data_IF_019328852982
#
_entry.id   IF_019328852982
#
_cell.length_a   1.000
_cell.length_b   1.000
_cell.length_c   1.000
_cell.angle_alpha   90.00
_cell.angle_beta   90.00
_cell.angle_gamma   90.00
#
_symmetry.space_group_name_H-M   'P 1'
#
loop_
_entity.id
_entity.type
_entity.pdbx_description
1 polymer ?
#
# COMPACT_ATOMS: atom_id res chain seq x y z
N UNK A 1 -10.35 24.31 -14.46
CA UNK A 1 -9.21 24.30 -15.07
C UNK A 1 -8.56 23.28 -15.03
N UNK A 2 -8.17 22.51 -13.59
CA UNK A 2 -7.75 20.99 -13.33
C UNK A 2 -8.88 19.95 -14.13
N UNK A 3 -10.40 20.26 -14.21
CA UNK A 3 -11.26 19.35 -14.99
C UNK A 3 -11.24 19.24 -16.39
N UNK A 4 -10.96 20.12 -17.09
CA UNK A 4 -10.18 20.17 -18.12
C UNK A 4 -8.77 19.49 -18.84
N UNK A 5 -7.80 19.88 -17.74
CA UNK A 5 -6.69 19.24 -17.56
C UNK A 5 -6.25 17.88 -18.01
N UNK A 6 -6.98 17.20 -16.82
CA UNK A 6 -7.74 15.73 -16.65
C UNK A 6 -8.20 15.06 -17.45
N UNK A 7 -8.90 15.94 -18.23
CA UNK A 7 -9.89 15.24 -19.58
C UNK A 7 -8.51 14.98 -20.94
N UNK A 8 -7.79 16.01 -21.01
CA UNK A 8 -7.32 16.60 -22.34
C UNK A 8 -6.20 15.99 -22.41
N UNK A 9 -5.11 15.64 -20.88
CA UNK A 9 -4.07 14.97 -21.01
C UNK A 9 -4.07 13.33 -20.60
N UNK A 10 -3.01 12.76 -21.26
CA UNK A 10 -2.59 11.36 -20.55
C UNK A 10 -1.55 11.43 -19.42
N UNK A 11 -2.60 10.92 -18.01
CA UNK A 11 -1.43 10.85 -16.87
C UNK A 11 -0.53 9.57 -16.76
N UNK A 12 0.27 9.79 -16.91
CA UNK A 12 1.69 8.56 -17.14
C UNK A 12 1.84 8.19 -15.33
N UNK A 13 1.18 8.24 -14.39
CA UNK A 13 1.70 8.35 -12.73
C UNK A 13 0.82 6.74 -12.83
N UNK A 14 1.70 5.93 -13.02
CA UNK A 14 1.15 4.65 -12.21
C UNK A 14 0.30 4.57 -11.17
N UNK A 15 0.47 5.24 -10.14
CA UNK A 15 -0.56 5.41 -8.70
C UNK A 15 -2.08 6.60 -9.17
N UNK A 16 -1.86 6.73 -9.88
CA UNK A 16 -3.14 7.84 -10.29
C UNK A 16 -4.24 6.78 -10.58
N UNK A 17 -5.50 7.55 -10.04
CA UNK A 17 -6.12 6.69 -10.49
C UNK A 17 -7.69 7.78 -10.59
N UNK A 18 -8.47 7.74 -11.74
CA UNK A 18 -9.90 8.68 -12.07
C UNK A 18 -11.21 8.08 -10.61
N UNK A 19 -11.05 8.86 -10.18
CA UNK A 19 -12.30 8.05 -9.08
C UNK A 19 -13.88 8.52 -9.27
N UNK A 20 -14.52 7.96 -8.98
CA UNK A 20 -15.84 7.97 -9.30
C UNK A 20 -16.72 9.42 -8.37
N UNK A 21 -18.23 10.10 -8.93
CA UNK A 21 -18.44 10.82 -8.83
C UNK A 21 -19.04 10.89 -7.15
N UNK A 22 -19.16 9.37 -6.86
CA UNK A 22 -19.90 9.16 -5.68
C UNK A 22 -18.56 9.04 -4.55
N UNK A 23 -17.19 8.74 -4.82
CA UNK A 23 -16.30 8.86 -3.97
C UNK A 23 -15.81 10.36 -3.81
N UNK A 24 -15.89 11.32 -4.42
CA UNK A 24 -15.73 12.24 -4.29
C UNK A 24 -16.68 13.16 -3.42
N UNK A 25 -17.74 12.79 -3.98
CA UNK A 25 -19.13 13.18 -2.91
C UNK A 25 -19.06 12.54 -1.34
N UNK A 26 -18.44 11.69 -1.17
CA UNK A 26 -18.50 10.80 0.40
C UNK A 26 -17.15 11.50 0.80
N UNK A 27 -15.90 11.77 -0.09
CA UNK A 27 -15.15 12.21 0.65
C UNK A 27 -15.54 13.93 1.21
N UNK A 28 -16.18 14.40 0.61
CA UNK A 28 -16.36 15.79 0.64
C UNK A 28 -17.73 16.06 1.52
N UNK A 29 -17.94 14.87 2.34
CA UNK A 29 -19.27 14.87 2.96
C UNK A 29 -19.14 15.41 4.80
N UNK A 30 -20.53 15.86 5.38
CA UNK A 30 -20.10 16.15 6.79
C UNK A 30 -19.54 15.28 7.40
N UNK A 31 -19.13 14.19 7.31
CA UNK A 31 -17.94 12.86 7.86
C UNK A 31 -17.11 13.44 8.38
N UNK A 32 -16.56 15.05 7.50
CA UNK A 32 -15.14 15.46 7.29
C UNK A 32 -14.85 15.95 8.33
N UNK A 33 -16.41 16.31 9.34
CA UNK A 33 -16.20 16.86 10.44
C UNK A 33 -16.18 16.26 11.59
N UNK A 34 -16.06 14.94 11.89
CA UNK A 34 -16.25 14.14 12.88
C UNK A 34 -14.85 13.45 13.15
N UNK A 35 -14.61 13.61 14.57
CA UNK A 35 -13.42 13.15 14.89
C UNK A 35 -14.02 11.58 15.86
N UNK A 36 -13.40 10.61 15.25
CA UNK A 36 -14.03 9.55 14.86
C UNK A 36 -12.32 8.20 15.41
N UNK A 37 -11.69 8.57 16.62
CA UNK A 37 -10.54 7.65 16.91
C UNK A 37 -10.97 6.15 17.33
N UNK A 38 -10.14 5.35 17.38
CA UNK A 38 -10.53 3.71 17.81
C UNK A 38 -11.16 3.28 16.32
N UNK A 39 -12.15 2.27 16.55
CA UNK A 39 -13.02 1.44 15.62
C UNK A 39 -14.42 1.52 16.11
N UNK A 40 -14.77 1.06 14.57
CA UNK A 40 -16.43 0.83 15.21
C UNK A 40 -16.74 0.39 16.45
N UNK A 41 -17.81 0.53 17.14
CA UNK A 41 -18.04 0.55 18.24
C UNK A 41 -16.63 0.20 19.57
N UNK A 42 -16.01 0.65 19.40
CA UNK A 42 -14.83 1.36 20.38
C UNK A 42 -14.29 2.61 20.19
N UNK A 43 -15.29 3.27 20.04
CA UNK A 43 -14.34 5.15 19.34
C UNK A 43 -13.83 5.24 21.73
N UNK A 44 -13.24 6.13 20.99
CA UNK A 44 -12.86 7.23 22.48
C UNK A 44 -13.72 8.38 22.32
N UNK A 45 -14.44 8.89 21.47
CA UNK A 45 -15.56 9.66 21.33
C UNK A 45 -16.78 9.46 21.20
N UNK A 46 -18.36 10.23 21.61
CA UNK A 46 -19.10 9.66 21.37
C UNK A 46 -19.76 10.29 19.93
N UNK A 47 -20.95 10.17 19.57
CA UNK A 47 -21.36 10.43 17.82
C UNK A 47 -20.82 9.91 16.82
N UNK A 48 -20.67 8.54 17.14
CA UNK A 48 -19.26 7.66 15.85
C UNK A 48 -20.29 6.80 15.39
N UNK A 49 -21.28 6.72 15.63
CA UNK A 49 -22.63 5.68 15.34
C UNK A 49 -22.35 5.40 13.62
N UNK A 50 -22.62 7.30 13.25
CA UNK A 50 -23.11 7.03 11.57
C UNK A 50 -21.51 6.99 10.96
N UNK A 51 -20.66 7.08 11.14
CA UNK A 51 -19.24 7.10 10.51
C UNK A 51 -18.51 5.44 11.09
N UNK A 52 -19.09 4.87 12.05
CA UNK A 52 -19.22 2.93 12.34
C UNK A 52 -20.08 2.38 10.91
N UNK A 53 -21.05 3.13 10.72
CA UNK A 53 -22.09 2.21 9.52
C UNK A 53 -20.74 2.45 8.25
N UNK A 54 -20.62 3.79 7.80
CA UNK A 54 -19.21 3.85 6.85
C UNK A 54 -18.35 2.80 6.82
N UNK A 55 -17.66 3.18 8.26
CA UNK A 55 -16.30 2.21 7.81
C UNK A 55 -16.46 1.01 8.00
N UNK A 56 -17.47 0.05 9.00
CA UNK A 56 -17.99 -1.39 8.59
C UNK A 56 -18.19 -1.60 6.93
N UNK A 57 -19.31 -0.79 6.32
CA UNK A 57 -19.70 -1.13 5.20
C UNK A 57 -18.67 -1.17 4.19
N UNK A 58 -17.41 0.10 4.81
CA UNK A 58 -16.18 -0.07 3.37
C UNK A 58 -15.62 -1.72 4.34
N UNK A 59 -15.03 -2.14 5.63
CA UNK A 59 -14.93 -3.20 5.78
C UNK A 59 -15.32 -4.40 5.11
N UNK A 60 -16.17 -4.38 5.00
CA UNK A 60 -16.93 -5.70 4.44
C UNK A 60 -16.98 -5.78 2.99
N UNK A 61 -16.97 -4.69 2.16
CA UNK A 61 -16.89 -4.60 0.82
C UNK A 61 -15.56 -4.89 0.60
N UNK A 62 -14.69 -4.38 1.61
CA UNK A 62 -13.31 -5.14 0.92
C UNK A 62 -12.45 -6.29 1.32
N UNK A 63 -13.58 -6.95 2.63
CA UNK A 63 -13.66 -8.29 2.65
C UNK A 63 -13.70 -9.41 1.48
N UNK A 64 -14.88 -8.71 0.91
CA UNK A 64 -15.67 -9.02 -0.09
C UNK A 64 -14.72 -9.26 -1.08
N UNK A 65 -14.34 -8.55 -1.74
CA UNK A 65 -13.50 -8.36 -2.60
C UNK A 65 -12.36 -8.67 -2.86
N UNK A 66 -11.27 -8.42 -1.35
CA UNK A 66 -9.56 -9.55 -1.39
C UNK A 66 -10.22 -11.24 -0.70
N UNK A 67 -10.97 -10.94 -0.61
CA UNK A 67 -11.24 -12.43 -0.08
C UNK A 67 -10.84 -12.68 1.34
N UNK A 68 -10.90 -11.39 2.24
CA UNK A 68 -9.86 -11.29 2.94
C UNK A 68 -11.11 -11.77 4.51
N UNK A 69 -10.17 -12.24 5.56
CA UNK A 69 -10.86 -12.44 6.65
C UNK A 69 -10.89 -10.75 8.06
N UNK A 70 -9.76 -10.33 7.32
CA UNK A 70 -9.33 -9.31 8.25
C UNK A 70 -9.20 -8.10 7.57
N UNK A 71 -9.91 -7.11 7.75
CA UNK A 71 -9.28 -5.34 6.96
C UNK A 71 -9.49 -4.50 7.77
N UNK A 72 -8.57 -3.56 7.34
CA UNK A 72 -8.49 -2.19 8.14
C UNK A 72 -8.59 -1.10 7.23
N UNK A 73 -9.64 -0.12 6.70
CA UNK A 73 -9.79 0.82 6.09
C UNK A 73 -9.40 2.06 6.66
N UNK A 74 -8.56 2.35 7.74
CA UNK A 74 -8.32 3.69 8.29
C UNK A 74 -7.11 4.30 7.79
N UNK A 75 -5.85 3.64 7.54
CA UNK A 75 -4.84 4.41 6.33
C UNK A 75 -5.20 5.53 5.33
N UNK A 76 -4.79 5.95 5.38
CA UNK A 76 -5.10 7.34 4.69
C UNK A 76 -4.48 7.18 2.94
N UNK A 77 -3.09 6.62 2.95
CA UNK A 77 -2.51 6.39 1.83
C UNK A 77 -1.75 4.98 1.68
N UNK A 78 -1.43 4.23 0.98
CA UNK A 78 -0.68 3.39 0.85
C UNK A 78 0.92 3.25 1.50
N UNK A 79 1.08 5.05 1.75
CA UNK A 79 2.19 4.63 2.56
C UNK A 79 2.01 4.59 4.18
N UNK A 80 1.06 5.10 3.86
CA UNK A 80 0.56 4.63 5.70
C UNK A 80 0.12 3.18 6.03
N UNK A 81 -0.52 2.81 5.30
CA UNK A 81 -0.35 0.90 5.07
C UNK A 81 0.38 0.53 5.05
N UNK A 82 1.54 0.63 3.95
CA UNK A 82 2.52 -0.21 4.69
C UNK A 82 3.47 0.25 5.96
N UNK A 83 3.46 1.66 6.52
CA UNK A 83 3.68 1.95 7.72
C UNK A 83 3.41 1.10 8.70
N UNK A 84 2.08 0.76 8.77
CA UNK A 84 1.23 -0.09 9.67
C UNK A 84 1.73 -1.32 9.65
N UNK A 85 1.79 -2.37 9.10
CA UNK A 85 2.33 -3.35 8.81
C UNK A 85 3.78 -3.56 8.84
N UNK A 86 4.89 -2.88 8.70
CA UNK A 86 6.20 -2.85 9.11
C UNK A 86 6.10 -2.48 10.44
N UNK A 87 5.60 -1.70 10.91
CA UNK A 87 5.53 -0.90 12.69
C UNK A 87 5.32 -2.39 13.38
N UNK A 88 3.87 -3.32 12.87
CA UNK A 88 3.15 -4.50 13.42
C UNK A 88 4.32 -5.86 13.52
N UNK A 89 5.10 -6.10 12.43
CA UNK A 89 5.97 -6.93 12.73
C UNK A 89 7.66 -6.88 12.56
N UNK A 90 7.64 -5.74 11.86
CA UNK A 90 9.31 -5.39 12.19
C UNK A 90 9.42 -4.73 13.49
N UNK A 91 11.09 -4.74 13.85
CA UNK A 91 11.94 -3.73 14.42
C UNK A 91 12.84 -2.77 13.82
N UNK A 92 12.73 -1.63 14.48
CA UNK A 92 14.04 -0.62 13.64
C UNK A 92 15.34 -1.47 13.31
N UNK A 93 15.67 -1.70 12.21
CA UNK A 93 17.18 -1.86 11.56
C UNK A 93 16.46 -3.31 11.16
N UNK A 94 15.59 -4.02 10.89
CA UNK A 94 15.21 -5.56 11.06
C UNK A 94 15.23 -5.57 9.15
N UNK A 95 15.88 -6.19 9.17
CA UNK A 95 16.62 -6.53 7.16
C UNK A 95 14.84 -7.30 6.46
N UNK A 96 14.43 -6.19 5.50
CA UNK A 96 13.70 -6.37 4.52
C UNK A 96 13.78 -6.40 3.08
N UNK A 97 13.35 -7.35 2.26
CA UNK A 97 13.74 -7.52 0.96
C UNK A 97 12.28 -7.02 0.08
N UNK A 98 12.43 -5.94 -0.71
CA UNK A 98 12.00 -4.95 -1.89
C UNK A 98 12.11 -4.65 -3.14
N UNK A 99 11.26 -4.98 -4.23
CA UNK A 99 11.51 -4.74 -5.67
C UNK A 99 12.41 -3.09 -5.74
N UNK A 100 13.35 -3.10 -6.01
CA UNK A 100 13.96 -1.64 -6.49
C UNK A 100 13.11 -0.83 -7.20
N UNK A 101 13.78 0.55 -7.11
CA UNK A 101 12.53 1.14 -7.24
C UNK A 101 12.58 1.56 -8.70
N UNK A 102 14.03 1.42 -9.45
CA UNK A 102 14.32 1.99 -10.60
C UNK A 102 13.86 0.95 -11.72
N UNK A 103 13.34 -0.60 -10.65
CA UNK A 103 12.78 -1.66 -11.62
C UNK A 103 11.21 -1.58 -11.32
N UNK A 104 10.78 -0.69 -10.86
CA UNK A 104 9.07 -0.69 -10.70
C UNK A 104 8.67 -0.74 -9.07
N UNK A 105 9.14 -0.74 -8.35
CA UNK A 105 9.54 -0.83 -6.86
C UNK A 105 8.83 0.54 -6.09
N UNK A 106 8.12 0.66 -4.86
CA UNK A 106 7.62 1.82 -4.33
C UNK A 106 8.98 2.78 -3.79
N UNK A 107 8.51 4.10 -2.90
CA UNK A 107 9.37 4.73 -2.00
C UNK A 107 9.70 3.94 -0.75
N UNK A 108 8.08 3.38 -0.58
CA UNK A 108 8.28 2.37 0.77
C UNK A 108 8.83 1.64 0.89
N UNK A 109 9.67 1.06 -0.27
CA UNK A 109 10.49 0.11 -0.36
C UNK A 109 11.97 -0.07 -0.10
N UNK A 110 11.90 1.11 0.72
CA UNK A 110 13.32 1.38 1.07
C UNK A 110 14.07 2.15 0.87
N UNK A 111 13.54 3.03 0.13
CA UNK A 111 13.98 4.04 -0.11
C UNK A 111 14.77 4.99 0.80
N UNK A 112 16.15 5.98 0.48
CA UNK A 112 16.87 6.76 1.62
C UNK A 112 16.23 7.33 2.16
N UNK A 113 15.44 7.88 1.06
CA UNK A 113 14.57 9.57 1.60
C UNK A 113 13.23 9.01 2.08
N UNK A 114 12.80 7.83 2.39
CA UNK A 114 11.33 7.59 2.79
C UNK A 114 11.87 7.02 4.12
N UNK A 115 10.34 6.56 4.93
CA UNK A 115 10.50 6.64 6.38
C UNK A 115 11.02 5.08 6.39
N UNK A 116 10.79 4.29 5.32
CA UNK A 116 10.99 2.63 5.51
C UNK A 116 12.58 2.88 5.44
N UNK A 117 13.33 2.84 4.50
CA UNK A 117 14.49 3.37 4.23
C UNK A 117 15.79 3.74 5.53
N UNK A 118 14.72 4.89 5.88
CA UNK A 118 15.31 5.57 7.18
C UNK A 118 15.03 4.69 8.65
N UNK A 119 14.20 3.71 8.82
CA UNK A 119 13.59 3.30 9.72
C UNK A 119 14.43 1.25 9.82
N UNK A 120 14.40 0.61 9.09
CA UNK A 120 14.54 -0.57 8.65
C UNK A 120 15.60 -0.61 7.24
N UNK A 121 16.25 -2.15 7.35
CA UNK A 121 17.41 -2.25 6.52
C UNK A 121 16.40 -2.91 5.40
N UNK A 122 17.22 -2.20 4.25
CA UNK A 122 16.28 -2.78 3.06
C UNK A 122 17.85 -3.42 2.14
N UNK A 123 17.22 -4.98 1.81
CA UNK A 123 18.23 -5.05 0.28
C UNK A 123 17.29 -5.20 -1.26
N UNK A 124 17.23 -5.29 -2.08
CA UNK A 124 16.46 -5.35 -3.68
C UNK A 124 16.53 -6.28 -4.20
N UNK A 125 15.78 -6.73 -4.61
CA UNK A 125 15.45 -7.40 -5.84
C UNK A 125 14.59 -6.69 -6.93
N UNK A 126 14.90 -6.88 -8.42
CA UNK A 126 14.94 -6.36 -9.26
C UNK A 126 14.53 -6.97 -10.29
N UNK A 127 14.40 -6.84 -11.82
CA UNK A 127 13.98 -7.38 -12.95
C UNK A 127 15.21 -8.03 -13.92
N UNK A 128 15.06 -9.52 -14.35
CA UNK A 128 16.09 -9.56 -15.14
C UNK A 128 16.63 -8.91 -16.56
N UNK A 129 17.32 -8.67 -16.61
CA UNK A 129 17.96 -7.62 -17.59
C UNK A 129 17.72 -7.83 -19.11
N UNK A 130 17.29 -8.88 -19.52
CA UNK A 130 16.70 -9.45 -20.94
C UNK A 130 15.43 -9.56 -20.94
N UNK A 131 14.59 -9.97 -20.09
CA UNK A 131 13.48 -10.31 -20.27
C UNK A 131 12.44 -9.44 -19.38
N UNK A 132 13.20 -8.26 -18.83
CA UNK A 132 12.30 -7.34 -18.05
C UNK A 132 11.24 -7.92 -17.00
N UNK A 133 11.37 -8.97 -16.53
CA UNK A 133 10.29 -9.84 -15.62
C UNK A 133 11.41 -10.55 -14.28
N UNK A 134 10.33 -10.28 -13.20
CA UNK A 134 11.05 -10.56 -11.91
C UNK A 134 11.57 -11.83 -12.06
N UNK A 135 12.58 -12.08 -11.78
CA UNK A 135 13.89 -13.56 -11.48
C UNK A 135 13.49 -14.25 -10.34
N UNK A 136 12.34 -14.77 -10.17
CA UNK A 136 12.21 -15.61 -9.02
C UNK A 136 13.38 -16.49 -8.14
N UNK A 137 14.23 -17.13 -9.13
CA UNK A 137 15.38 -17.83 -8.49
C UNK A 137 16.42 -16.41 -8.19
N UNK A 138 16.72 -15.46 -8.54
CA UNK A 138 17.79 -14.39 -7.66
C UNK A 138 16.86 -14.04 -6.45
N UNK A 139 15.55 -13.30 -6.42
CA UNK A 139 14.26 -13.65 -5.32
C UNK A 139 15.01 -14.55 -4.02
N UNK A 140 14.48 -15.64 -4.46
CA UNK A 140 14.89 -16.87 -3.69
C UNK A 140 16.65 -16.63 -3.18
N UNK A 141 17.55 -16.72 -4.05
CA UNK A 141 18.83 -16.63 -3.69
C UNK A 141 19.17 -15.16 -2.82
N UNK A 142 18.75 -14.43 -2.86
CA UNK A 142 19.23 -12.73 -2.29
C UNK A 142 18.41 -13.29 -1.01
N UNK A 143 16.90 -13.87 -0.62
CA UNK A 143 16.48 -13.76 0.09
C UNK A 143 17.01 -15.25 1.14
N UNK A 144 17.52 -16.32 0.63
CA UNK A 144 18.17 -17.51 1.47
C UNK A 144 19.61 -16.69 2.12
N UNK A 145 20.28 -15.85 1.11
CA UNK A 145 21.79 -15.40 2.05
C UNK A 145 21.39 -14.79 2.67
N UNK A 146 20.41 -13.91 2.86
CA UNK A 146 20.45 -12.57 3.18
C UNK A 146 19.59 -12.92 4.80
N UNK A 147 18.62 -13.84 4.71
CA UNK A 147 17.27 -14.03 5.81
C UNK A 147 16.94 -12.86 6.03
N UNK A 148 15.94 -12.00 5.28
CA UNK A 148 15.37 -11.15 5.82
C UNK A 148 14.19 -11.34 6.80
N UNK A 149 14.08 -10.18 7.09
CA UNK A 149 12.46 -10.70 8.30
C UNK A 149 11.24 -10.87 7.57
N UNK A 150 11.02 -9.85 6.45
CA UNK A 150 9.95 -9.56 5.57
C UNK A 150 10.53 -9.41 4.32
N UNK A 151 9.94 -9.83 3.22
CA UNK A 151 9.93 -9.91 1.51
C UNK A 151 8.28 -9.15 1.61
N UNK A 152 8.80 -7.95 0.59
CA UNK A 152 7.57 -7.07 0.23
C UNK A 152 7.43 -7.75 -1.68
N UNK A 153 5.89 -8.32 -1.85
CA UNK A 153 5.66 -8.81 -2.70
C UNK A 153 4.75 -8.07 -3.76
N UNK A 154 5.17 -7.06 -4.50
CA UNK A 154 4.42 -5.91 -4.68
C UNK A 154 5.55 -4.66 -5.83
N UNK A 155 4.92 -3.66 -6.26
CA UNK A 155 5.08 -2.75 -7.43
C UNK A 155 4.14 -1.80 -7.27
N UNK A 156 4.86 -0.45 -7.82
CA UNK A 156 4.49 1.05 -8.46
C UNK A 156 3.92 1.07 -9.44
N UNK A 157 5.27 0.63 -10.66
CA UNK A 157 5.17 0.96 -11.74
C UNK A 157 5.59 -0.69 -12.79
N UNK A 158 5.65 -1.50 -11.99
CA UNK A 158 6.02 -2.93 -12.97
C UNK A 158 4.64 -3.35 -13.42
N UNK A 159 4.90 -2.92 -14.93
CA UNK A 159 3.72 -3.48 -15.84
C UNK A 159 3.58 -5.29 -16.01
N UNK A 160 4.08 -6.13 -15.51
CA UNK A 160 3.67 -7.19 -15.55
C UNK A 160 2.81 -8.18 -14.36
N UNK A 161 2.10 -9.18 -14.53
CA UNK A 161 1.42 -10.16 -13.57
C UNK A 161 3.07 -10.72 -12.37
N UNK A 162 2.42 -10.21 -11.07
CA UNK A 162 3.57 -11.24 -10.54
C UNK A 162 2.60 -12.29 -9.80
N UNK A 163 4.05 -13.29 -10.13
CA UNK A 163 3.65 -14.47 -9.47
C UNK A 163 4.11 -14.74 -7.85
N UNK A 164 3.07 -14.46 -7.00
CA UNK A 164 2.66 -14.40 -6.12
C UNK A 164 3.16 -16.08 -4.89
N UNK A 165 3.00 -17.39 -5.49
CA UNK A 165 2.98 -17.76 -5.14
C UNK A 165 4.76 -18.87 -5.61
N UNK A 166 5.86 -17.74 -6.07
CA UNK A 166 6.71 -18.04 -6.23
C UNK A 166 7.51 -17.30 -4.90
N UNK A 167 6.69 -15.95 -4.40
CA UNK A 167 7.99 -15.66 -3.09
C UNK A 167 7.26 -16.28 -1.94
#
# INVERSE_FOLDING_TARGET
KEHKRQNEKIELIASENFTSKAVMEAMGSVLTNKYAEGYPSKRYYGGCQNVDIAEDLARDRAKEIFGAEHVNVQPHSGSQANAAVYNAVLKPYDLVLGMDLSHGGHLTHGSPVNFSGMTYKFISYGVDSVSHVIDYNNVYEIAMKNKPKMIIAGASAYPRAIDFKKF
#
